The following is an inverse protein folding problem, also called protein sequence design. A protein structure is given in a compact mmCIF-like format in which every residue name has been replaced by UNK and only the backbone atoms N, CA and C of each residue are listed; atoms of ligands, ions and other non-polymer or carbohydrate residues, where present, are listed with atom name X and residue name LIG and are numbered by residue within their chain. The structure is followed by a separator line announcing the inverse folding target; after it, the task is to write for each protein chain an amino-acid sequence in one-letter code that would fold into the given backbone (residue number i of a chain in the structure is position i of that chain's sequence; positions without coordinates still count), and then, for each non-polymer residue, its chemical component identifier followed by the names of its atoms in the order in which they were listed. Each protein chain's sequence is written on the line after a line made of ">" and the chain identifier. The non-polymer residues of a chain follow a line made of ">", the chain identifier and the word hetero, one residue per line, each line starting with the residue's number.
data_IF_715308532099
#
_entry.id   IF_715308532099
#
_cell.length_a   1.000
_cell.length_b   1.000
_cell.length_c   1.000
_cell.angle_alpha   90.00
_cell.angle_beta   90.00
_cell.angle_gamma   90.00
#
_symmetry.space_group_name_H-M   'P 1'
#
loop_
_entity.id
_entity.type
_entity.pdbx_description
1 polymer ?
#
# COMPACT_ATOMS: atom_id res chain seq x y z
N UNK A 1 7.52 -17.19 16.90
CA UNK A 1 6.84 -16.87 15.39
C UNK A 1 6.16 -17.94 15.39
N UNK A 2 5.22 -17.77 14.22
CA UNK A 2 3.94 -18.67 13.76
C UNK A 2 4.33 -19.03 12.40
N UNK A 3 4.59 -19.30 11.88
CA UNK A 3 3.96 -19.98 10.02
C UNK A 3 2.87 -19.88 9.66
N UNK A 4 2.20 -19.05 8.75
CA UNK A 4 0.91 -19.20 8.44
C UNK A 4 0.96 -19.48 6.44
N UNK A 5 0.43 -20.57 6.50
CA UNK A 5 0.04 -20.78 5.19
C UNK A 5 -1.20 -20.43 4.70
N UNK A 6 -1.44 -19.97 3.83
CA UNK A 6 -2.61 -19.38 2.63
C UNK A 6 -2.80 -20.58 1.78
N UNK A 7 -3.74 -21.21 1.81
CA UNK A 7 -4.07 -22.30 0.45
C UNK A 7 -5.57 -21.41 -0.15
N UNK A 8 -5.63 -22.37 -1.27
CA UNK A 8 -6.71 -22.55 -2.65
C UNK A 8 -6.18 -23.36 -3.52
N UNK A 9 -7.38 -23.77 -3.86
CA UNK A 9 -7.82 -25.11 -4.97
C UNK A 9 -7.00 -24.49 -6.08
N UNK A 10 -5.84 -26.40 -6.48
CA UNK A 10 -5.35 -26.17 -8.05
C UNK A 10 -6.60 -26.42 -8.48
N UNK A 11 -6.86 -26.86 -9.93
CA UNK A 11 -7.59 -27.34 -11.24
C UNK A 11 -8.39 -28.73 -10.74
N UNK A 12 -7.52 -29.50 -9.97
CA UNK A 12 -8.15 -30.44 -9.64
C UNK A 12 -8.99 -30.94 -8.28
N UNK A 13 -8.77 -29.53 -7.65
CA UNK A 13 -10.10 -29.34 -6.50
C UNK A 13 -9.06 -29.17 -5.29
N UNK A 14 -7.46 -30.08 -5.34
CA UNK A 14 -6.97 -29.75 -4.12
C UNK A 14 -6.73 -28.52 -3.51
N UNK A 15 -6.74 -28.38 -1.98
CA UNK A 15 -5.91 -27.34 -1.30
C UNK A 15 -4.85 -27.44 -1.53
N UNK A 16 -3.68 -26.11 -1.58
CA UNK A 16 -2.73 -26.13 -2.03
C UNK A 16 -2.13 -24.90 -1.21
N UNK A 17 -0.91 -24.67 -0.96
CA UNK A 17 -0.29 -23.48 -0.08
C UNK A 17 0.44 -22.69 -1.37
N UNK A 18 0.04 -21.40 -0.96
CA UNK A 18 -0.01 -20.66 -2.31
C UNK A 18 0.84 -19.58 -1.87
N UNK A 19 1.26 -18.99 -0.33
CA UNK A 19 2.18 -18.48 0.57
C UNK A 19 1.72 -18.60 1.79
N UNK A 20 3.53 -18.58 1.89
CA UNK A 20 3.64 -18.92 3.37
C UNK A 20 4.57 -17.51 4.06
N UNK A 21 3.93 -17.35 5.04
CA UNK A 21 4.34 -16.37 5.85
C UNK A 21 4.84 -16.64 7.15
N UNK A 22 6.04 -16.27 8.04
CA UNK A 22 6.14 -16.13 9.11
C UNK A 22 6.20 -14.99 9.57
N UNK A 23 5.71 -14.99 10.79
CA UNK A 23 5.39 -13.82 11.81
C UNK A 23 5.20 -13.74 13.12
N UNK A 24 5.96 -12.67 13.95
CA UNK A 24 5.78 -12.77 15.47
C UNK A 24 4.58 -12.13 15.89
N UNK A 25 3.99 -11.32 15.18
CA UNK A 25 2.32 -10.74 15.20
C UNK A 25 1.23 -11.67 15.34
N UNK A 26 0.40 -11.23 16.25
CA UNK A 26 -0.96 -11.82 16.64
C UNK A 26 -1.89 -11.48 15.89
N UNK A 27 -1.88 -10.61 14.85
CA UNK A 27 -2.39 -9.87 14.09
C UNK A 27 -2.10 -9.34 13.13
N UNK A 28 -2.68 -9.52 11.66
CA UNK A 28 -2.23 -8.83 10.56
C UNK A 28 -3.36 -9.09 9.30
N UNK A 29 -2.87 -8.29 8.24
CA UNK A 29 -3.47 -7.93 7.24
C UNK A 29 -2.94 -8.84 5.78
N UNK A 30 -3.10 -9.62 5.15
CA UNK A 30 -2.49 -10.36 4.03
C UNK A 30 -3.01 -10.29 2.82
N UNK A 31 -2.49 -9.75 1.54
CA UNK A 31 -3.13 -10.30 0.60
C UNK A 31 -2.77 -10.91 -0.29
N UNK A 32 -3.46 -11.85 -0.74
CA UNK A 32 -3.39 -12.68 -2.17
C UNK A 32 -3.65 -12.10 -3.46
N UNK A 33 -2.64 -11.79 -4.27
CA UNK A 33 -2.71 -11.53 -5.80
C UNK A 33 -2.43 -13.28 -6.99
N UNK A 34 -2.85 -12.36 -8.15
CA UNK A 34 -1.93 -13.18 -9.04
C UNK A 34 -3.64 -14.35 -9.56
N UNK A 35 -4.69 -14.17 -9.32
CA UNK A 35 -5.92 -14.80 -9.35
C UNK A 35 -6.86 -14.04 -10.60
N UNK A 36 -7.63 -14.96 -11.06
CA UNK A 36 -8.69 -14.25 -12.00
C UNK A 36 -9.77 -14.04 -11.28
N UNK A 37 -10.68 -13.56 -11.67
CA UNK A 37 -12.26 -13.00 -10.68
C UNK A 37 -12.99 -14.25 -10.65
N UNK A 38 -12.56 -15.32 -11.11
CA UNK A 38 -13.84 -16.79 -10.56
C UNK A 38 -13.78 -17.10 -9.38
N UNK A 39 -14.74 -17.18 -8.63
CA UNK A 39 -14.80 -17.86 -7.71
C UNK A 39 -14.43 -18.74 -6.98
N UNK A 40 -13.17 -19.02 -6.11
CA UNK A 40 -12.34 -20.40 -5.68
C UNK A 40 -12.37 -20.18 -4.11
N UNK A 41 -12.15 -21.31 -3.75
CA UNK A 41 -11.71 -21.80 -2.45
C UNK A 41 -10.57 -20.90 -2.08
N UNK A 42 -10.66 -20.76 -0.61
CA UNK A 42 -9.22 -19.64 -0.11
C UNK A 42 -9.18 -20.42 1.46
N UNK A 43 -8.47 -20.57 2.23
CA UNK A 43 -8.12 -20.52 3.56
C UNK A 43 -7.08 -20.79 4.31
N UNK A 44 -6.83 -20.76 5.23
CA UNK A 44 -5.58 -20.50 5.99
C UNK A 44 -5.24 -21.73 7.02
N UNK A 45 -3.86 -21.78 7.18
CA UNK A 45 -3.71 -23.28 8.37
C UNK A 45 -2.56 -22.13 8.83
N UNK A 46 -2.42 -22.24 10.69
CA UNK A 46 -1.12 -21.37 11.46
C UNK A 46 -0.38 -22.99 11.86
N UNK A 47 1.29 -22.80 11.69
CA UNK A 47 1.90 -23.83 12.34
C UNK A 47 2.75 -22.69 13.57
N UNK A 48 3.08 -23.43 14.82
CA UNK A 48 3.92 -23.07 15.28
C UNK A 48 5.14 -23.78 15.15
N UNK A 49 6.35 -23.12 15.75
CA UNK A 49 7.81 -24.12 15.96
C UNK A 49 8.21 -24.87 16.89
N UNK A 50 6.75 -25.79 17.34
CA UNK A 50 6.77 -26.60 17.93
C UNK A 50 5.87 -28.02 17.39
N UNK A 51 5.27 -27.53 15.36
CA UNK A 51 4.73 -28.51 14.96
C UNK A 51 3.42 -28.59 14.92
N UNK A 52 2.70 -27.92 16.24
CA UNK A 52 1.28 -28.05 15.97
C UNK A 52 0.82 -26.77 14.78
N UNK A 53 -0.33 -27.45 14.72
CA UNK A 53 -1.07 -27.04 13.05
C UNK A 53 -2.60 -26.51 13.93
N UNK A 54 -3.11 -25.90 13.43
CA UNK A 54 -4.31 -25.55 13.59
C UNK A 54 -4.93 -25.83 12.53
N UNK A 55 -6.96 -25.92 13.06
CA UNK A 55 -7.68 -26.24 12.25
C UNK A 55 -7.79 -25.59 11.13
N UNK A 56 -8.09 -26.16 9.45
CA UNK A 56 -8.21 -25.45 8.39
C UNK A 56 -9.15 -24.47 8.78
N UNK A 57 -9.16 -23.00 8.30
CA UNK A 57 -10.07 -21.80 8.50
C UNK A 57 -10.43 -21.41 7.09
N UNK A 58 -11.38 -21.41 6.79
CA UNK A 58 -12.23 -20.99 5.60
C UNK A 58 -12.71 -19.73 5.91
N UNK A 59 -13.60 -19.16 4.38
CA UNK A 59 -14.34 -17.80 4.27
C UNK A 59 -15.40 -18.52 4.60
N UNK A 60 -16.35 -17.81 5.34
CA UNK A 60 -17.99 -18.24 5.81
C UNK A 60 -19.05 -17.08 5.49
N UNK A 61 -19.90 -17.60 4.94
CA UNK A 61 -21.17 -16.63 5.18
C UNK A 61 -21.93 -16.60 6.36
N UNK A 62 -22.53 -15.43 6.17
CA UNK A 62 -23.42 -14.99 7.90
C UNK A 62 -24.34 -16.00 7.79
N UNK A 63 -24.57 -17.07 7.61
CA UNK A 63 -24.49 -18.46 8.22
C UNK A 63 -24.06 -19.42 8.77
N UNK A 64 -23.11 -19.12 8.08
CA UNK A 64 -21.60 -19.61 9.29
C UNK A 64 -21.20 -20.95 7.84
N UNK A 65 -22.07 -21.20 6.93
CA UNK A 65 -20.95 -22.08 5.98
C UNK A 65 -19.93 -21.52 5.25
N UNK A 66 -19.36 -22.86 4.92
CA UNK A 66 -17.92 -22.17 3.97
C UNK A 66 -18.46 -21.83 2.64
N UNK A 67 -17.59 -20.49 1.85
CA UNK A 67 -18.17 -20.15 0.95
C UNK A 67 -16.55 -19.68 0.17
N UNK A 68 -16.96 -19.93 -1.35
CA UNK A 68 -15.78 -19.28 -1.92
C UNK A 68 -15.76 -18.03 -2.70
N UNK A 69 -14.58 -17.39 -2.39
CA UNK A 69 -14.49 -15.57 -2.73
C UNK A 69 -14.13 -15.56 -4.08
N UNK A 70 -14.55 -14.88 -5.14
CA UNK A 70 -14.41 -14.00 -6.17
C UNK A 70 -13.07 -13.02 -5.85
N UNK A 71 -12.01 -13.07 -6.29
CA UNK A 71 -11.36 -12.02 -6.22
C UNK A 71 -11.42 -10.84 -7.20
N UNK A 72 -10.84 -9.88 -6.21
CA UNK A 72 -11.18 -8.43 -7.05
C UNK A 72 -10.70 -8.36 -8.24
N UNK A 73 -10.78 -7.59 -9.19
CA UNK A 73 -10.11 -7.04 -10.37
C UNK A 73 -9.67 -6.57 -9.80
N UNK A 74 -8.13 -6.47 -10.44
CA UNK A 74 -6.87 -5.00 -10.61
C UNK A 74 -6.57 -5.47 -11.38
N UNK A 75 -6.12 -3.76 -12.01
CA UNK A 75 -4.89 -3.33 -12.75
C UNK A 75 -3.90 -2.77 -12.34
N UNK A 76 -2.94 -2.05 -12.86
CA UNK A 76 -2.17 -0.98 -12.85
C UNK A 76 -2.81 -0.40 -13.26
N UNK A 77 -2.75 1.20 -12.68
CA UNK A 77 -3.90 2.10 -13.49
C UNK A 77 -2.51 2.99 -14.17
N UNK A 78 -3.38 3.18 -15.15
CA UNK A 78 -2.53 4.33 -16.53
C UNK A 78 -2.07 5.35 -15.37
N UNK A 79 -0.96 6.39 -15.26
CA UNK A 79 -1.14 7.27 -14.90
C UNK A 79 -0.82 8.71 -15.45
N UNK A 80 -1.23 8.80 -17.32
CA UNK A 80 -1.31 9.50 -18.03
C UNK A 80 -2.37 10.69 -17.58
N UNK A 81 -3.31 10.58 -17.07
CA UNK A 81 -4.30 11.32 -16.99
C UNK A 81 -4.23 11.46 -15.65
N UNK A 82 -3.43 11.08 -14.40
CA UNK A 82 -3.26 11.75 -13.33
C UNK A 82 -2.46 12.88 -13.05
N UNK A 83 -2.56 13.57 -12.24
CA UNK A 83 -1.25 15.02 -12.08
C UNK A 83 -1.83 15.57 -10.55
N UNK A 84 -0.76 15.53 -9.92
CA UNK A 84 -0.20 16.06 -8.87
C UNK A 84 -0.89 17.20 -8.87
N UNK A 85 -1.94 17.71 -7.83
CA UNK A 85 -2.50 19.05 -7.48
C UNK A 85 -1.85 19.66 -6.43
N UNK A 86 -1.88 21.04 -6.01
CA UNK A 86 -1.16 21.92 -5.41
C UNK A 86 -2.16 22.41 -5.01
N UNK A 87 -2.66 22.13 -3.50
CA UNK A 87 -3.27 22.64 -2.94
C UNK A 87 -2.48 24.08 -1.83
N UNK A 88 -2.63 25.40 -1.34
CA UNK A 88 -2.38 25.85 -0.51
C UNK A 88 -1.76 25.44 0.61
N UNK A 89 -2.06 24.77 0.93
CA UNK A 89 -1.35 23.85 2.21
C UNK A 89 -0.76 22.24 2.07
N UNK A 90 -0.38 22.09 0.66
CA UNK A 90 0.19 21.05 0.02
C UNK A 90 1.43 21.70 0.57
N UNK A 91 2.59 20.31 0.68
CA UNK A 91 4.21 20.55 0.78
C UNK A 91 4.73 20.95 -0.64
N UNK A 92 5.34 21.35 -1.22
CA UNK A 92 6.18 21.44 -2.67
C UNK A 92 6.97 20.01 -2.36
N UNK A 93 7.28 19.29 -3.18
CA UNK A 93 8.46 18.22 -2.84
C UNK A 93 9.66 18.42 -4.77
N UNK A 94 9.67 19.71 -4.50
CA UNK A 94 10.67 20.17 -5.91
C UNK A 94 11.70 20.77 -5.02
N UNK A 95 12.55 20.21 -3.87
CA UNK A 95 13.76 20.41 -3.46
C UNK A 95 15.13 19.38 -3.90
N UNK A 96 15.92 19.72 -3.76
CA UNK A 96 16.94 19.05 -3.82
C UNK A 96 17.26 18.27 -4.54
N UNK A 97 16.80 18.84 -6.33
CA UNK A 97 16.58 17.89 -7.47
C UNK A 97 15.21 16.92 -7.68
N UNK A 98 14.59 17.28 -6.50
CA UNK A 98 12.89 16.41 -6.67
C UNK A 98 12.61 17.39 -7.38
N UNK A 99 11.21 16.55 -8.02
CA UNK A 99 9.80 16.99 -8.44
C UNK A 99 8.82 16.51 -7.90
N UNK A 100 7.54 17.48 -7.68
CA UNK A 100 6.48 17.02 -7.99
C UNK A 100 5.59 15.60 -8.37
N UNK A 101 5.92 15.72 -9.76
CA UNK A 101 6.18 15.08 -10.47
C UNK A 101 6.66 13.33 -11.00
N UNK A 102 7.42 13.55 -9.93
CA UNK A 102 8.50 12.25 -10.19
C UNK A 102 8.00 11.14 -9.53
N UNK A 103 6.98 11.43 -8.26
CA UNK A 103 6.05 10.90 -7.46
C UNK A 103 4.98 9.41 -8.36
N UNK A 104 5.16 9.85 -9.80
CA UNK A 104 3.83 9.56 -10.55
C UNK A 104 4.60 9.13 -11.77
N UNK A 105 5.84 9.45 -11.79
CA UNK A 105 6.09 9.21 -13.43
C UNK A 105 6.52 7.72 -13.81
N UNK A 106 6.44 6.67 -12.99
CA UNK A 106 6.64 5.51 -13.39
C UNK A 106 8.51 4.85 -13.69
N UNK A 107 8.99 6.11 -12.57
CA UNK A 107 10.80 5.76 -12.89
C UNK A 107 11.11 5.70 -11.48
N UNK A 108 11.56 4.31 -11.18
CA UNK A 108 12.07 4.49 -9.52
C UNK A 108 13.46 5.27 -8.97
N UNK A 109 14.10 6.02 -10.38
CA UNK A 109 15.55 6.63 -10.34
C UNK A 109 14.95 8.46 -9.72
N UNK A 110 13.69 8.22 -10.22
CA UNK A 110 13.71 9.71 -9.46
C UNK A 110 12.26 9.81 -8.51
N UNK A 111 12.57 11.21 -7.54
CA UNK A 111 12.16 11.12 -6.21
C UNK A 111 11.15 12.53 -6.43
N UNK A 112 10.32 12.85 -5.18
CA UNK A 112 9.91 13.59 -5.05
C UNK A 112 10.74 14.17 -3.48
N UNK A 113 11.24 15.66 -3.46
CA UNK A 113 11.99 15.86 -2.14
C UNK A 113 11.37 17.55 -1.68
N UNK A 114 10.53 17.09 -0.10
CA UNK A 114 10.35 18.19 0.15
C UNK A 114 11.55 19.36 1.15
N UNK A 115 11.39 20.63 1.40
CA UNK A 115 12.37 21.43 2.03
C UNK A 115 12.73 20.83 3.74
N UNK A 116 13.78 21.64 4.13
CA UNK A 116 13.40 20.84 5.54
C UNK A 116 12.80 21.34 6.35
N UNK A 117 12.58 21.34 7.95
CA UNK A 117 10.93 22.41 8.43
C UNK A 117 9.77 21.73 8.01
N UNK A 118 9.57 20.56 6.86
CA UNK A 118 8.00 20.99 6.28
C UNK A 118 6.88 19.50 6.92
N UNK A 119 7.65 18.75 7.78
CA UNK A 119 7.32 17.97 8.35
C UNK A 119 6.72 18.09 9.12
N UNK A 120 5.45 17.43 9.35
CA UNK A 120 4.21 16.29 9.06
C UNK A 120 4.27 17.30 7.46
N UNK A 121 4.45 16.25 6.32
CA UNK A 121 4.36 17.04 4.97
C UNK A 121 3.19 16.38 3.80
N UNK A 122 2.61 16.79 2.86
CA UNK A 122 1.11 16.49 2.26
C UNK A 122 1.43 16.63 0.33
N UNK A 123 0.79 16.04 0.21
CA UNK A 123 0.35 15.88 -1.20
C UNK A 123 -1.04 15.30 -1.73
N UNK A 124 -1.36 16.41 -2.57
CA UNK A 124 -2.54 15.65 -3.12
C UNK A 124 -2.88 15.40 -4.95
N UNK A 125 -3.11 14.52 -5.12
CA UNK A 125 -3.61 13.95 -6.88
C UNK A 125 -4.83 13.86 -7.13
N UNK A 126 -4.97 14.11 -8.18
CA UNK A 126 -6.00 13.93 -9.02
C UNK A 126 -5.93 12.48 -9.70
N UNK A 127 -6.67 11.51 -9.66
CA UNK A 127 -6.57 9.85 -10.22
C UNK A 127 -6.78 10.55 -11.88
N UNK A 128 -7.74 11.59 -12.08
CA UNK A 128 -8.08 11.76 -13.47
C UNK A 128 -9.71 11.40 -13.36
N UNK A 129 -10.13 10.20 -13.15
CA UNK A 129 -11.57 9.42 -13.10
C UNK A 129 -11.63 9.04 -11.77
N UNK A 130 -12.94 8.31 -11.49
CA UNK A 130 -13.25 7.61 -10.13
C UNK A 130 -12.49 6.31 -10.60
N UNK A 131 -11.96 5.64 -9.43
CA UNK A 131 -11.60 4.35 -9.53
C UNK A 131 -12.09 3.59 -8.29
N UNK A 132 -11.99 2.17 -8.57
CA UNK A 132 -12.62 1.01 -7.55
C UNK A 132 -11.01 1.06 -7.33
N UNK A 133 -10.82 1.01 -5.86
CA UNK A 133 -8.69 1.50 -5.37
C UNK A 133 -8.99 -0.04 -4.74
N UNK A 134 -7.61 -0.73 -5.46
CA UNK A 134 -7.58 -1.99 -4.97
C UNK A 134 -6.29 -1.96 -3.53
N UNK A 135 -5.58 -1.11 -4.15
CA UNK A 135 -3.84 -1.26 -3.15
C UNK A 135 -3.49 0.44 -3.51
N UNK A 136 -2.26 0.48 -3.34
CA UNK A 136 -1.43 1.62 -3.69
C UNK A 136 0.24 1.04 -3.41
N UNK A 137 0.88 1.32 -3.92
CA UNK A 137 2.15 0.61 -3.86
C UNK A 137 2.99 2.19 -3.36
N UNK A 138 3.83 1.80 -2.84
CA UNK A 138 4.79 2.79 -2.03
C UNK A 138 6.08 2.63 -2.42
N UNK A 139 6.99 3.45 -3.08
CA UNK A 139 8.47 3.15 -3.60
C UNK A 139 9.45 4.05 -2.87
N UNK A 140 10.28 3.55 -2.08
CA UNK A 140 11.03 4.33 -1.14
C UNK A 140 12.55 4.51 -2.16
N UNK A 141 13.20 5.78 -1.94
CA UNK A 141 14.70 5.75 -3.02
C UNK A 141 15.32 4.67 -2.58
N UNK A 142 16.03 4.21 -3.55
CA UNK A 142 17.04 2.73 -3.47
C UNK A 142 18.43 3.51 -2.50
N UNK A 143 18.89 4.52 -2.78
CA UNK A 143 20.09 4.84 -2.35
C UNK A 143 20.27 4.94 -1.08
N UNK A 144 18.64 5.10 0.11
CA UNK A 144 18.87 5.38 1.20
C UNK A 144 17.50 4.64 1.95
N UNK A 145 18.19 3.03 1.32
CA UNK A 145 17.28 2.07 2.10
C UNK A 145 16.30 2.54 3.47
N UNK A 146 15.53 2.26 3.85
CA UNK A 146 14.81 2.39 5.00
C UNK A 146 15.73 3.67 6.10
N UNK A 147 15.77 4.78 5.11
CA UNK A 147 16.95 5.63 6.07
C UNK A 147 16.47 7.10 5.60
N UNK A 148 16.69 8.25 6.21
CA UNK A 148 16.77 9.68 5.87
C UNK A 148 15.18 9.74 6.17
N UNK A 149 14.94 10.91 4.71
CA UNK A 149 13.23 11.24 4.32
C UNK A 149 12.43 10.28 3.83
N UNK A 150 12.94 9.22 3.71
CA UNK A 150 12.06 7.98 3.14
C UNK A 150 10.37 7.61 4.06
N UNK A 151 9.81 7.75 3.42
CA UNK A 151 7.96 8.03 3.99
C UNK A 151 8.21 6.36 5.18
N UNK A 152 7.95 6.77 6.19
CA UNK A 152 7.83 5.57 7.33
C UNK A 152 6.58 5.23 7.46
N UNK A 153 5.53 6.63 8.26
CA UNK A 153 4.24 6.25 8.78
C UNK A 153 3.54 7.64 7.90
N UNK A 154 2.30 7.19 6.99
CA UNK A 154 1.67 7.90 6.48
C UNK A 154 -0.09 7.64 6.50
N UNK A 155 -0.45 8.70 6.56
CA UNK A 155 -1.94 8.63 6.27
C UNK A 155 -2.33 8.94 4.82
N UNK A 156 -3.93 7.96 3.65
CA UNK A 156 -4.24 8.41 2.95
C UNK A 156 -5.76 8.89 3.09
N UNK A 157 -6.12 9.60 2.36
CA UNK A 157 -7.48 10.18 2.96
C UNK A 157 -7.96 10.63 1.38
N UNK A 158 -8.97 10.82 1.40
CA UNK A 158 -9.71 11.01 -0.46
C UNK A 158 -10.95 12.23 0.10
N UNK A 159 -11.12 13.26 -0.91
CA UNK A 159 -12.58 13.90 -1.30
C UNK A 159 -13.54 13.19 -1.92
N UNK A 160 -14.99 13.45 -1.88
CA UNK A 160 -15.73 12.71 -2.83
C UNK A 160 -16.16 13.62 -3.72
N UNK A 161 -15.65 14.80 -3.74
CA UNK A 161 -15.93 16.19 -5.00
C UNK A 161 -14.09 16.59 -5.40
N UNK A 162 -14.49 17.48 -6.39
CA UNK A 162 -12.79 18.03 -6.94
C UNK A 162 -12.29 19.25 -5.08
N UNK A 163 -11.24 19.09 -4.36
CA UNK A 163 -10.87 19.67 -3.65
C UNK A 163 -10.65 21.10 -3.81
N UNK A 164 -11.57 21.87 -2.81
CA UNK A 164 -11.01 23.35 -2.79
C UNK A 164 -9.49 23.53 -3.08
N UNK A 165 -9.54 24.72 -3.27
CA UNK A 165 -7.59 25.38 -3.21
C UNK A 165 -7.00 25.20 -1.87
N UNK A 166 -8.26 26.04 -0.73
CA UNK A 166 -7.45 25.86 0.49
C UNK A 166 -6.48 25.06 1.05
N UNK A 167 -7.37 23.42 0.34
CA UNK A 167 -6.86 22.33 1.18
C UNK A 167 -7.23 22.43 2.97
N UNK A 168 -8.11 22.87 2.81
CA UNK A 168 -8.96 22.48 4.38
C UNK A 168 -9.04 20.72 4.45
N UNK A 169 -8.63 20.76 5.61
CA UNK A 169 -8.42 19.09 5.94
C UNK A 169 -9.93 18.72 5.96
N UNK A 170 -10.98 19.47 6.66
CA UNK A 170 -12.71 19.52 6.60
C UNK A 170 -13.52 18.46 5.40
N UNK A 171 -12.31 18.67 4.38
CA UNK A 171 -13.25 18.33 3.10
C UNK A 171 -12.36 17.12 2.91
N UNK A 172 -11.70 16.13 3.68
CA UNK A 172 -10.90 15.03 3.44
C UNK A 172 -11.24 13.71 4.65
N UNK A 173 -11.87 12.64 3.89
CA UNK A 173 -12.05 11.45 4.84
C UNK A 173 -11.02 10.82 4.66
N UNK A 174 -10.41 9.81 6.11
CA UNK A 174 -9.45 9.42 6.14
C UNK A 174 -9.98 7.73 5.37
N UNK A 175 -8.85 7.12 4.50
CA UNK A 175 -9.11 5.40 4.14
C UNK A 175 -7.81 4.55 4.87
N UNK A 176 -6.57 5.26 4.68
CA UNK A 176 -6.08 3.93 5.09
C UNK A 176 -4.59 4.92 6.66
N UNK A 177 -4.13 4.27 7.40
CA UNK A 177 -3.52 4.34 8.24
C UNK A 177 -1.94 3.22 7.60
N UNK A 178 -1.28 3.81 7.52
CA UNK A 178 0.06 2.88 6.69
C UNK A 178 1.38 3.29 7.25
N UNK A 179 1.60 1.80 7.60
CA UNK A 179 3.28 2.06 7.90
C UNK A 179 3.93 0.71 7.12
N UNK A 180 5.17 1.54 6.80
CA UNK A 180 6.40 0.89 6.05
C UNK A 180 7.22 0.19 7.52
N UNK A 181 7.04 -0.97 6.87
CA UNK A 181 8.03 -2.23 7.92
C UNK A 181 9.10 -2.47 7.53
N UNK A 182 10.00 -2.66 8.29
CA UNK A 182 11.57 -3.10 7.31
C UNK A 182 11.41 -4.82 7.92
N UNK A 183 11.59 -5.66 7.07
CA UNK A 183 11.25 -7.09 7.28
C UNK A 183 12.29 -7.93 8.01
N UNK A 184 13.65 -7.13 8.55
CA UNK A 184 14.34 -7.94 8.98
C UNK A 184 13.98 -7.37 10.52
N UNK A 185 13.61 -5.92 10.40
CA UNK A 185 13.46 -5.33 12.03
C UNK A 185 14.90 -4.83 12.46
N UNK A 186 16.24 -5.05 11.39
CA UNK A 186 17.19 -4.58 11.60
C UNK A 186 17.78 -2.99 11.93
N UNK A 187 18.31 -2.56 12.98
CA UNK A 187 18.44 -1.19 12.63
C UNK A 187 18.55 -0.39 11.22
N UNK A 188 18.66 0.99 11.30
CA UNK A 188 19.19 1.75 10.42
C UNK A 188 20.62 1.85 9.73
N UNK A 189 20.75 1.67 8.60
CA UNK A 189 22.09 1.37 8.15
C UNK A 189 22.50 -0.37 8.05
N UNK A 190 21.66 -0.81 8.39
CA UNK A 190 21.84 -2.61 8.57
C UNK A 190 20.46 -3.32 7.47
N UNK A 191 20.65 -3.54 6.68
CA UNK A 191 19.65 -3.89 5.47
C UNK A 191 20.36 -5.57 4.71
N UNK A 192 19.30 -6.61 5.05
CA UNK A 192 19.32 -7.58 4.85
C UNK A 192 18.76 -8.13 3.29
N UNK A 193 19.45 -9.05 2.12
CA UNK A 193 19.03 -9.79 1.13
C UNK A 193 17.51 -9.20 0.99
N UNK A 194 16.29 -9.82 2.09
CA UNK A 194 14.65 -10.04 2.50
C UNK A 194 14.44 -8.35 2.53
N UNK A 195 15.19 -7.16 2.96
CA UNK A 195 14.92 -5.88 3.59
C UNK A 195 14.90 -5.09 1.76
N UNK A 196 16.16 -5.31 1.10
CA UNK A 196 16.17 -4.98 -0.54
C UNK A 196 15.43 -5.12 -1.54
N UNK A 197 15.10 -6.74 -1.20
CA UNK A 197 13.92 -7.09 -2.01
C UNK A 197 12.45 -6.47 -1.74
N UNK A 198 12.11 -6.56 -0.40
CA UNK A 198 10.85 -5.79 -0.37
C UNK A 198 11.28 -4.32 -0.98
N UNK A 199 12.36 -4.05 -0.52
CA UNK A 199 12.08 -2.06 -1.35
C UNK A 199 11.96 -2.00 -2.31
N UNK A 200 12.40 -3.56 -3.65
CA UNK A 200 12.62 -3.29 -4.68
C UNK A 200 10.95 -3.55 -5.73
N UNK A 201 10.72 -4.38 -4.62
CA UNK A 201 9.17 -5.42 -4.64
C UNK A 201 8.21 -3.43 -4.21
N UNK A 202 8.63 -2.51 -3.36
CA UNK A 202 7.15 -1.69 -3.26
C UNK A 202 6.69 -1.92 -1.78
N UNK A 203 6.10 -0.98 -1.22
CA UNK A 203 5.63 -1.06 0.00
C UNK A 203 3.88 -0.76 -0.36
N UNK A 204 3.48 -2.34 -0.38
CA UNK A 204 1.89 -2.17 -0.33
C UNK A 204 1.25 -1.67 0.62
N UNK A 205 -0.57 -1.33 0.33
CA UNK A 205 -1.40 -0.59 1.78
C UNK A 205 -2.44 -1.32 0.19
N UNK A 206 -3.42 -1.91 1.29
CA UNK A 206 -4.95 -2.47 0.76
C UNK A 206 -5.60 -1.74 0.84
N UNK A 207 -7.00 -1.27 0.20
CA UNK A 207 -7.81 -0.71 0.23
C UNK A 207 -8.79 -1.64 1.02
N UNK A 208 -10.25 -0.96 1.92
CA UNK A 208 -11.09 -1.81 2.18
C UNK A 208 -12.25 -2.09 0.67
N UNK A 209 -11.94 -3.34 0.82
CA UNK A 209 -12.96 -4.03 0.06
C UNK A 209 -14.27 -3.10 -0.46
N UNK A 210 -14.61 -3.08 0.51
CA UNK A 210 -16.38 -1.90 0.16
C UNK A 210 -16.00 -0.54 0.25
N UNK A 211 -15.00 -0.07 -0.18
CA UNK A 211 -14.48 1.10 -0.45
C UNK A 211 -15.24 1.99 -1.64
N UNK A 212 -16.08 2.68 -1.44
CA UNK A 212 -16.52 3.19 -3.00
C UNK A 212 -15.24 3.65 -3.84
N UNK A 213 -15.70 4.15 -4.95
CA UNK A 213 -15.01 4.63 -5.91
C UNK A 213 -14.44 5.93 -5.99
N UNK A 214 -13.20 6.17 -5.52
CA UNK A 214 -12.35 7.68 -5.76
C UNK A 214 -11.53 8.35 -6.57
N UNK A 215 -11.40 9.56 -6.49
CA UNK A 215 -10.61 9.96 -7.70
C UNK A 215 -9.77 11.05 -7.27
N UNK A 216 -9.93 11.78 -5.94
CA UNK A 216 -9.26 12.47 -5.58
C UNK A 216 -8.75 11.93 -3.72
N UNK A 217 -7.23 12.11 -3.97
CA UNK A 217 -6.77 11.41 -3.18
C UNK A 217 -5.75 12.40 -2.37
N UNK A 218 -4.90 12.38 -1.34
CA UNK A 218 -4.58 13.23 -0.36
C UNK A 218 -3.49 12.08 0.46
N UNK A 219 -2.23 12.36 0.64
CA UNK A 219 -1.31 11.24 1.53
C UNK A 219 -0.71 12.43 2.32
N UNK A 220 -0.72 12.27 3.90
CA UNK A 220 0.09 12.80 5.05
C UNK A 220 1.08 12.22 5.58
N UNK A 221 2.45 12.47 4.94
CA UNK A 221 3.45 11.88 5.95
C UNK A 221 3.62 12.21 7.42
N UNK A 222 3.84 11.29 8.13
CA UNK A 222 3.93 11.75 9.57
C UNK A 222 5.14 11.35 10.19
N UNK A 223 6.04 10.34 9.55
CA UNK A 223 7.11 10.05 10.01
C UNK A 223 8.18 9.53 9.02
N UNK A 224 9.17 9.53 9.27
CA UNK A 224 10.47 9.30 7.92
C UNK A 224 11.17 8.13 8.94
N UNK A 225 12.14 7.59 8.49
CA UNK A 225 13.20 6.76 9.36
C UNK A 225 13.55 7.57 9.98
N UNK A 226 14.05 7.96 9.88
CA UNK A 226 15.13 9.39 10.91
C UNK A 226 14.66 10.43 11.30
N UNK A 227 14.90 10.93 12.20
CA UNK A 227 14.90 12.57 12.38
C UNK A 227 14.90 13.93 11.96
N UNK A 228 14.91 13.14 10.49
CA UNK A 228 15.15 14.14 9.24
C UNK A 228 13.10 14.87 9.38
N UNK A 229 13.62 16.03 9.03
CA UNK A 229 12.47 16.95 9.01
C UNK A 229 11.66 17.57 7.30
N UNK A 230 12.00 16.58 6.57
CA UNK A 230 11.65 16.69 5.25
C UNK A 230 11.41 15.36 4.92
N UNK A 231 10.69 15.22 3.90
CA UNK A 231 9.86 13.97 3.05
C UNK A 231 10.53 13.61 2.10
N UNK A 232 10.88 12.33 1.58
CA UNK A 232 11.59 12.34 -0.26
C UNK A 232 10.97 11.02 -0.56
N UNK A 233 9.61 10.57 -1.18
CA UNK A 233 8.67 9.75 -1.81
C UNK A 233 9.66 9.35 -3.09
N UNK A 234 9.70 8.57 -3.56
CA UNK A 234 10.45 7.99 -4.98
C UNK A 234 9.12 7.74 -5.74
N UNK A 235 7.91 7.24 -5.82
CA UNK A 235 6.95 6.56 -6.54
C UNK A 235 5.95 6.28 -5.66
N UNK A 236 4.84 6.43 -6.22
CA UNK A 236 3.25 5.69 -5.89
C UNK A 236 2.33 5.44 -7.32
N UNK A 237 2.60 3.67 -7.00
CA UNK A 237 2.10 3.02 -7.99
C UNK A 237 0.59 2.83 -7.66
N UNK A 238 -0.78 2.55 -8.31
CA UNK A 238 -1.87 2.43 -8.00
C UNK A 238 -2.71 1.10 -8.61
N UNK A 239 -3.35 0.51 -8.18
CA UNK A 239 -3.73 -0.45 -8.86
C UNK A 239 -5.50 -0.56 -8.09
N UNK A 240 -6.06 -1.09 -8.96
CA UNK A 240 -7.66 -1.02 -8.79
C UNK A 240 -8.69 -1.80 -10.59
N UNK A 241 -10.08 -1.20 -10.33
CA UNK A 241 -10.45 -1.42 -11.57
C UNK A 241 -11.20 0.17 -11.59
N UNK A 242 -10.57 0.39 -12.94
CA UNK A 242 -10.93 1.96 -13.73
C UNK A 242 -12.56 1.82 -14.36
N UNK A 243 -13.23 0.96 -14.24
CA UNK A 243 -14.73 0.40 -14.92
C UNK A 243 -15.21 0.32 -14.23
N UNK A 244 -15.56 1.76 -13.38
CA UNK A 244 -16.62 1.51 -12.62
C UNK A 244 -17.76 2.21 -13.23
N UNK A 245 -19.45 1.54 -12.87
CA UNK A 245 -20.24 2.37 -13.30
C UNK A 245 -21.02 2.94 -11.99
#
# INVERSE_FOLDING_TARGET
>A
SITMEMLTNDESGNMVAMKIMTTASKTGTYALRGYDIDPRWFAAVVRDNYGNVSDTIYPRNESGEKMQIAPLYEQKLNKSAMRIMILNNDTPFNDFGGSNANMIDDNLETFGHSSNGTMPASFTIDLGEPVKLSRVVLYQRNNEPYGWGNPRVFEVYYSGSEPERSGDWGQWTKLLDCEVIKPSGMPIGTNTDEDMEALKEGHDFSFDVDQEPVRYLRFKFIKVWTSSTFCHPAEFTFYGDPNVE
#
